data_IF_093270901455
#
_entry.id   IF_093270901455
#
_cell.length_a   1.000
_cell.length_b   1.000
_cell.length_c   1.000
_cell.angle_alpha   90.00
_cell.angle_beta   90.00
_cell.angle_gamma   90.00
#
_symmetry.space_group_name_H-M   'P 1'
#
loop_
_entity.id
_entity.type
_entity.pdbx_description
1 polymer ?
#
# COMPACT_ATOMS: atom_id res chain seq x y z
N UNK A 1 -17.87 4.10 6.75
CA UNK A 1 -16.49 4.78 7.79
C UNK A 1 -15.64 3.91 8.20
N UNK A 2 -15.73 2.84 9.32
CA UNK A 2 -14.49 2.22 9.68
C UNK A 2 -13.52 1.29 8.27
N UNK A 3 -13.89 0.95 7.52
CA UNK A 3 -13.22 0.48 6.29
C UNK A 3 -12.04 1.05 5.81
N UNK A 4 -12.75 2.71 5.88
CA UNK A 4 -11.62 3.13 4.58
C UNK A 4 -10.07 3.70 5.93
N UNK A 5 -10.57 4.13 6.94
CA UNK A 5 -9.59 4.25 8.32
C UNK A 5 -8.57 2.93 7.87
N UNK A 6 -8.89 1.93 8.10
CA UNK A 6 -8.16 0.26 7.92
C UNK A 6 -7.54 0.49 6.64
N UNK A 7 -7.45 1.05 5.59
CA UNK A 7 -7.13 1.39 4.52
C UNK A 7 -5.72 2.36 4.49
N UNK A 8 -6.11 3.77 5.07
CA UNK A 8 -5.00 4.94 5.46
C UNK A 8 -3.88 4.64 6.47
N UNK A 9 -4.29 3.77 7.41
CA UNK A 9 -3.50 3.00 8.10
C UNK A 9 -2.53 1.92 7.56
N UNK A 10 -3.12 1.17 6.85
CA UNK A 10 -2.36 -0.31 6.30
C UNK A 10 -1.19 1.18 5.29
N UNK A 11 -1.63 1.96 4.63
CA UNK A 11 -0.93 2.44 3.15
C UNK A 11 -0.42 3.90 4.11
N UNK A 12 0.04 3.99 5.13
CA UNK A 12 0.46 5.03 5.98
C UNK A 12 0.54 6.53 5.72
N UNK A 13 -1.03 7.32 5.12
CA UNK A 13 -0.70 8.47 4.51
C UNK A 13 -0.44 9.70 5.57
N UNK A 14 0.64 9.94 5.35
CA UNK A 14 1.45 10.95 6.09
C UNK A 14 0.53 12.35 6.31
N UNK A 15 -0.14 12.76 5.42
CA UNK A 15 -0.80 14.32 5.26
C UNK A 15 -1.92 14.03 4.40
N UNK A 16 -2.82 14.92 4.69
CA UNK A 16 -4.31 15.30 4.54
C UNK A 16 -4.65 16.66 3.66
N UNK A 17 -4.93 16.94 2.76
CA UNK A 17 -5.90 17.95 2.08
C UNK A 17 -7.11 17.58 2.21
N UNK A 18 -7.71 18.82 2.13
CA UNK A 18 -9.08 18.63 2.12
C UNK A 18 -9.73 19.72 0.85
N UNK A 19 -10.66 18.60 0.13
CA UNK A 19 -11.81 19.65 -0.42
C UNK A 19 -13.19 19.29 -0.73
N UNK A 20 -13.91 20.41 0.15
CA UNK A 20 -15.20 20.74 0.29
C UNK A 20 -16.10 20.59 -1.23
N UNK A 21 -16.18 19.60 -1.89
CA UNK A 21 -16.62 19.65 -2.92
C UNK A 21 -18.41 19.64 -3.15
N UNK A 22 -18.53 20.46 -4.48
CA UNK A 22 -20.05 20.79 -4.86
C UNK A 22 -21.02 21.77 -3.75
N UNK A 23 -19.98 22.52 -3.70
CA UNK A 23 -20.95 24.03 -2.74
C UNK A 23 -21.49 24.60 -3.57
N UNK A 24 -21.88 24.79 -5.33
CA UNK A 24 -23.07 24.93 -5.68
C UNK A 24 -24.56 24.36 -5.96
N UNK A 25 -24.56 23.28 -4.40
CA UNK A 25 -25.57 22.69 -4.48
C UNK A 25 -26.48 23.42 -3.19
N UNK A 26 -25.30 24.00 -2.23
CA UNK A 26 -25.36 24.36 -1.26
C UNK A 26 -25.97 26.06 -0.52
N UNK A 27 -27.36 26.42 -0.69
CA UNK A 27 -27.50 28.18 -0.53
C UNK A 27 -26.62 28.36 1.08
N UNK A 28 -26.83 27.64 1.92
CA UNK A 28 -26.58 28.20 2.72
C UNK A 28 -25.17 27.60 3.48
N UNK A 29 -24.33 29.32 3.62
CA UNK A 29 -22.91 28.98 3.52
C UNK A 29 -22.69 28.59 5.62
N UNK A 30 -23.56 28.97 6.36
CA UNK A 30 -23.15 28.27 7.62
C UNK A 30 -23.28 27.07 7.95
N UNK A 31 -24.08 26.21 7.00
CA UNK A 31 -23.85 24.55 6.78
C UNK A 31 -22.35 24.48 6.06
N UNK A 32 -22.13 24.74 5.32
CA UNK A 32 -20.56 24.51 4.42
C UNK A 32 -19.88 24.97 5.94
N UNK A 33 -19.55 26.06 7.28
CA UNK A 33 -19.18 26.01 7.96
C UNK A 33 -19.10 25.03 9.21
N UNK A 34 -20.21 24.75 9.40
CA UNK A 34 -20.42 23.59 10.44
C UNK A 34 -19.83 21.88 9.51
N UNK A 35 -19.87 21.80 8.39
CA UNK A 35 -19.38 20.82 7.89
C UNK A 35 -17.69 20.61 7.59
N UNK A 36 -17.15 21.91 7.19
CA UNK A 36 -15.83 22.14 7.91
C UNK A 36 -14.95 21.59 9.04
N UNK A 37 -15.81 21.77 10.51
CA UNK A 37 -15.74 21.89 11.40
C UNK A 37 -16.16 20.19 11.65
N UNK A 38 -16.93 19.93 11.33
CA UNK A 38 -17.06 18.19 11.75
C UNK A 38 -15.85 17.39 11.24
N UNK A 39 -15.56 18.38 9.63
CA UNK A 39 -14.59 17.26 8.95
C UNK A 39 -13.01 17.35 9.89
N UNK A 40 -12.39 18.59 10.35
CA UNK A 40 -11.72 19.05 11.37
C UNK A 40 -11.61 18.05 12.80
N UNK A 41 -12.71 17.98 13.25
CA UNK A 41 -12.95 17.28 14.86
C UNK A 41 -12.55 16.00 13.90
N UNK A 42 -13.37 15.40 13.09
CA UNK A 42 -12.73 13.86 12.80
C UNK A 42 -11.43 13.74 12.19
N UNK A 43 -11.01 14.39 11.65
CA UNK A 43 -8.97 14.22 11.02
C UNK A 43 -8.09 14.50 12.67
N UNK A 44 -8.83 15.11 13.37
CA UNK A 44 -8.25 15.39 14.98
C UNK A 44 -8.37 14.34 15.65
N UNK A 45 -9.48 13.76 15.78
CA UNK A 45 -10.10 12.22 16.19
C UNK A 45 -8.87 11.01 15.71
N UNK A 46 -8.32 11.56 14.53
CA UNK A 46 -7.88 10.29 13.65
C UNK A 46 -6.23 10.81 13.88
N UNK A 47 -5.89 11.73 14.86
CA UNK A 47 -4.35 11.81 14.83
C UNK A 47 -3.65 12.97 13.69
N UNK A 48 -4.76 13.60 13.01
CA UNK A 48 -4.41 14.61 12.22
C UNK A 48 -4.39 16.13 12.74
N UNK A 49 -3.35 17.16 12.64
CA UNK A 49 -3.52 17.97 13.20
C UNK A 49 -4.88 18.94 12.07
N UNK A 50 -6.42 18.68 12.69
CA UNK A 50 -7.18 19.03 11.99
C UNK A 50 -7.03 20.53 12.33
N UNK A 51 -6.77 21.19 12.89
CA UNK A 51 -6.86 22.72 12.87
C UNK A 51 -6.17 23.82 11.74
N UNK A 52 -4.92 22.67 11.29
CA UNK A 52 -3.76 23.25 10.37
C UNK A 52 -3.93 22.57 8.97
N UNK A 53 -5.32 21.58 9.03
CA UNK A 53 -5.37 20.96 7.56
C UNK A 53 -5.65 21.79 7.18
N UNK A 54 -5.14 22.26 5.61
CA UNK A 54 -6.25 23.22 4.50
C UNK A 54 -7.53 22.74 3.49
N UNK A 55 -8.14 22.81 3.94
CA UNK A 55 -9.93 23.09 3.77
C UNK A 55 -9.78 23.81 2.66
N UNK A 56 -10.22 22.99 1.32
CA UNK A 56 -10.76 24.22 0.15
C UNK A 56 -11.81 24.07 -0.25
N UNK A 57 -12.94 25.49 -0.60
CA UNK A 57 -14.30 25.01 -1.03
C UNK A 57 -14.55 25.20 -2.26
N UNK A 58 -15.10 24.40 -2.80
CA UNK A 58 -15.47 24.42 -4.34
C UNK A 58 -15.95 23.52 -5.27
N UNK A 59 -16.23 23.65 -6.10
CA UNK A 59 -17.06 23.28 -7.66
C UNK A 59 -16.33 22.22 -8.54
N UNK A 60 -16.27 20.75 -8.55
CA UNK A 60 -15.56 20.61 -9.79
C UNK A 60 -16.42 20.66 -11.02
N UNK A 61 -17.41 20.05 -10.85
CA UNK A 61 -18.49 20.40 -12.09
C UNK A 61 -18.39 21.56 -12.11
N UNK A 62 -18.46 23.08 -12.02
CA UNK A 62 -18.16 24.29 -12.45
C UNK A 62 -17.28 24.45 -12.69
N UNK A 63 -16.27 23.80 -12.52
CA UNK A 63 -14.70 24.48 -13.08
C UNK A 63 -14.73 23.52 -14.76
N UNK A 64 -15.13 22.50 -14.49
CA UNK A 64 -15.67 21.61 -15.81
C UNK A 64 -16.24 22.41 -16.77
N UNK A 65 -16.71 22.37 -16.49
CA UNK A 65 -18.54 23.26 -17.38
C UNK A 65 -17.91 24.57 -17.69
N UNK A 66 -17.10 25.64 -16.96
CA UNK A 66 -16.48 26.35 -17.21
C UNK A 66 -15.50 26.17 -18.08
N UNK A 67 -14.41 25.69 -18.12
CA UNK A 67 -13.00 25.39 -19.15
C UNK A 67 -12.42 26.21 -19.02
N UNK A 68 -12.35 27.64 -18.50
CA UNK A 68 -11.71 28.46 -18.52
C UNK A 68 -9.83 28.50 -18.02
N UNK A 69 -9.87 27.30 -17.22
CA UNK A 69 -8.81 26.80 -16.48
C UNK A 69 -7.51 28.10 -15.55
N UNK A 70 -8.18 29.35 -15.39
CA UNK A 70 -7.48 30.43 -14.97
C UNK A 70 -7.91 30.56 -13.59
N UNK A 71 -6.74 31.19 -12.82
CA UNK A 71 -6.67 31.03 -11.47
C UNK A 71 -7.60 32.19 -10.68
N UNK A 72 -7.80 33.03 -11.61
CA UNK A 72 -8.57 33.91 -10.98
C UNK A 72 -10.02 33.93 -11.22
N UNK A 73 -10.53 32.69 -12.00
CA UNK A 73 -11.59 32.77 -12.30
C UNK A 73 -12.37 31.71 -11.02
N UNK A 74 -14.02 32.78 -10.38
CA UNK A 74 -13.90 31.92 -9.46
C UNK A 74 -15.09 30.56 -9.21
N UNK A 75 -15.03 29.90 -10.70
CA UNK A 75 -15.32 28.48 -10.69
C UNK A 75 -13.69 27.46 -10.51
N UNK A 76 -13.21 28.23 -10.97
CA UNK A 76 -11.26 27.11 -11.65
C UNK A 76 -10.58 27.75 -10.09
N UNK A 77 -10.65 29.05 -9.74
CA UNK A 77 -9.67 29.13 -8.41
C UNK A 77 -9.75 28.02 -7.40
N UNK A 78 -10.61 27.58 -6.85
CA UNK A 78 -10.60 26.82 -5.44
C UNK A 78 -9.45 25.68 -6.39
N UNK A 79 -10.11 25.12 -7.33
CA UNK A 79 -8.86 23.85 -8.15
C UNK A 79 -7.78 24.40 -8.13
N UNK A 80 -7.29 25.62 -8.36
CA UNK A 80 -5.85 25.68 -8.66
C UNK A 80 -5.29 25.95 -7.21
N UNK A 81 -6.55 26.50 -5.79
CA UNK A 81 -5.67 26.86 -4.76
C UNK A 81 -6.01 25.10 -4.29
N UNK A 82 -6.10 23.95 -4.59
CA UNK A 82 -6.06 22.76 -3.83
C UNK A 82 -4.97 22.24 -4.49
N UNK A 83 -4.66 22.43 -5.93
CA UNK A 83 -3.48 21.61 -6.24
C UNK A 83 -2.23 22.54 -5.71
N UNK A 84 -2.16 24.17 -5.37
CA UNK A 84 -1.32 24.58 -4.46
C UNK A 84 -1.20 24.07 -3.42
N UNK A 85 -1.92 24.00 -2.57
CA UNK A 85 -2.15 23.30 -0.84
C UNK A 85 -1.81 21.84 -1.04
N UNK A 86 -1.53 21.21 -2.10
CA UNK A 86 -0.90 19.69 -2.43
C UNK A 86 0.66 19.94 -2.41
N UNK A 87 0.94 21.02 -3.18
CA UNK A 87 2.51 21.42 -3.00
C UNK A 87 3.12 21.49 -2.57
N UNK A 88 2.24 22.79 -1.32
CA UNK A 88 2.85 23.48 -0.14
C UNK A 88 2.36 22.18 1.09
N UNK A 89 1.84 21.77 1.12
CA UNK A 89 1.35 20.77 2.57
C UNK A 89 1.12 19.57 2.33
N UNK A 90 1.84 19.01 1.20
CA UNK A 90 1.90 17.27 1.39
C UNK A 90 3.40 17.57 1.22
N UNK A 91 4.03 16.49 1.78
CA UNK A 91 5.67 16.52 1.89
C UNK A 91 6.05 15.17 0.59
N UNK A 92 7.02 15.50 0.05
CA UNK A 92 7.82 15.00 -0.98
C UNK A 92 7.78 13.32 -0.05
N UNK A 93 7.48 12.41 -0.85
CA UNK A 93 7.82 11.58 0.09
C UNK A 93 9.38 10.98 -0.84
N UNK A 94 10.13 10.52 0.35
CA UNK A 94 11.22 9.95 0.79
C UNK A 94 11.81 8.59 -0.25
N UNK A 95 12.60 9.17 -1.14
CA UNK A 95 12.56 7.59 -1.84
C UNK A 95 14.27 6.72 -1.62
N UNK A 96 13.44 5.32 -1.24
CA UNK A 96 14.58 4.43 -0.61
C UNK A 96 15.29 3.90 -1.91
N UNK A 97 16.16 5.17 -2.51
CA UNK A 97 16.65 4.77 -3.86
C UNK A 97 18.07 4.18 -3.92
N UNK A 98 18.84 4.16 -2.71
CA UNK A 98 20.38 3.63 -2.66
C UNK A 98 20.22 2.48 -1.52
N UNK A 99 19.07 1.98 -1.21
CA UNK A 99 18.78 0.54 -0.90
C UNK A 99 19.03 -0.73 -2.23
N UNK A 100 19.17 -1.97 -2.04
CA UNK A 100 18.64 -3.19 -3.11
C UNK A 100 17.72 -3.07 -3.73
N UNK A 101 17.14 -2.97 -5.22
CA UNK A 101 16.54 -2.81 -5.76
C UNK A 101 15.55 -4.36 -5.39
N UNK A 102 13.88 -3.67 -5.30
CA UNK A 102 12.68 -4.84 -5.25
C UNK A 102 11.62 -4.11 -6.04
N UNK A 103 11.19 -5.09 -6.48
CA UNK A 103 9.45 -4.48 -7.28
C UNK A 103 8.65 -5.47 -6.76
N UNK A 104 7.31 -5.51 -5.98
CA UNK A 104 6.39 -6.34 -5.95
C UNK A 104 5.42 -6.73 -7.38
N UNK A 105 5.90 -7.84 -7.80
CA UNK A 105 4.50 -8.12 -9.02
C UNK A 105 3.80 -8.17 -8.75
N UNK A 106 2.70 -7.31 -9.15
CA UNK A 106 1.10 -6.85 -9.71
C UNK A 106 0.40 -7.75 -10.53
N UNK A 107 1.32 -7.85 -11.46
CA UNK A 107 0.78 -8.70 -13.04
C UNK A 107 1.20 -8.97 -13.93
N UNK A 108 1.40 -10.29 -14.34
CA UNK A 108 2.10 -10.53 -15.56
C UNK A 108 1.78 -10.94 -16.80
N UNK A 109 2.51 -10.67 -17.93
CA UNK A 109 2.04 -10.50 -18.97
C UNK A 109 2.81 -11.19 -19.91
N UNK A 110 2.07 -11.55 -21.04
CA UNK A 110 3.20 -12.09 -22.22
C UNK A 110 3.19 -11.51 -23.76
N UNK A 111 4.07 -11.17 -24.30
CA UNK A 111 3.85 -10.56 -24.95
C UNK A 111 4.40 -10.80 -26.59
N UNK A 112 4.00 -11.29 -27.65
CA UNK A 112 4.17 -12.07 -28.04
C UNK A 112 5.82 -11.88 -29.44
N UNK A 113 6.69 -12.36 -29.12
CA UNK A 113 7.77 -12.13 -29.76
C UNK A 113 8.99 -10.86 -28.90
N UNK A 114 8.49 -10.54 -27.21
CA UNK A 114 9.21 -10.27 -26.67
C UNK A 114 9.48 -10.88 -25.43
N UNK A 115 8.80 -11.57 -25.17
CA UNK A 115 8.42 -12.63 -23.36
C UNK A 115 7.93 -11.94 -22.64
N UNK A 116 8.47 -12.40 -21.76
CA UNK A 116 7.29 -12.06 -20.54
C UNK A 116 7.53 -10.70 -19.79
N UNK A 117 6.53 -10.01 -19.39
CA UNK A 117 6.81 -8.98 -18.61
C UNK A 117 6.04 -9.08 -17.45
N UNK A 118 6.72 -8.56 -16.28
CA UNK A 118 6.00 -8.09 -15.28
C UNK A 118 5.98 -6.80 -14.79
N UNK A 119 4.78 -6.26 -14.03
CA UNK A 119 4.36 -5.12 -13.73
C UNK A 119 4.35 -4.89 -12.31
N UNK A 120 4.77 -3.66 -11.69
CA UNK A 120 4.31 -3.50 -10.24
C UNK A 120 4.93 -1.94 -9.84
N UNK A 121 4.80 -1.80 -8.55
CA UNK A 121 5.56 -0.56 -8.17
C UNK A 121 6.99 -0.84 -7.88
N UNK A 122 8.05 0.12 -8.03
CA UNK A 122 8.83 -0.43 -7.57
C UNK A 122 9.31 0.11 -5.79
N UNK A 123 9.67 -0.75 -5.42
CA UNK A 123 9.25 -0.08 -3.65
C UNK A 123 10.83 0.55 -2.85
N UNK A 124 11.48 -0.33 -3.42
CA UNK A 124 13.48 0.74 -2.81
C UNK A 124 14.20 0.39 -4.36
N UNK A 125 14.94 0.78 -4.16
CA UNK A 125 16.67 0.89 -5.11
C UNK A 125 16.40 1.44 -6.60
N UNK A 126 17.07 0.91 -7.51
CA UNK A 126 17.02 1.22 -8.70
C UNK A 126 16.94 0.02 -9.54
N UNK A 127 16.80 -0.05 -10.93
CA UNK A 127 17.32 -0.99 -11.71
C UNK A 127 17.01 -0.35 -13.26
N UNK A 128 18.34 -0.85 -13.96
CA UNK A 128 18.89 -0.53 -14.93
C UNK A 128 18.46 -1.60 -16.30
N UNK A 129 18.18 -1.73 -17.38
CA UNK A 129 18.13 -2.62 -18.34
C UNK A 129 19.32 -2.94 -18.65
N UNK A 130 19.68 -4.70 -18.54
CA UNK A 130 21.10 -5.19 -18.70
C UNK A 130 20.79 -6.13 -17.17
N UNK A 131 20.30 -5.42 -16.25
CA UNK A 131 20.90 -5.58 -14.63
C UNK A 131 20.34 -7.44 -14.54
N UNK A 132 21.26 -7.85 -13.32
CA UNK A 132 20.45 -9.38 -12.92
C UNK A 132 19.82 -9.01 -12.16
N UNK A 133 18.91 -10.00 -12.21
CA UNK A 133 17.50 -10.06 -10.96
C UNK A 133 16.50 -10.85 -10.80
N UNK A 134 16.38 -11.69 -9.62
CA UNK A 134 16.19 -12.74 -8.98
C UNK A 134 14.54 -11.93 -8.81
N UNK A 135 14.00 -13.39 -9.00
CA UNK A 135 12.29 -13.94 -8.56
C UNK A 135 12.24 -14.44 -7.18
N UNK A 136 11.77 -14.26 -6.45
CA UNK A 136 11.87 -14.44 -5.17
C UNK A 136 10.05 -14.69 -4.62
N UNK A 137 10.02 -15.95 -4.05
CA UNK A 137 8.65 -16.18 -3.08
C UNK A 137 7.52 -17.23 -3.93
N UNK A 138 6.60 -17.41 -2.83
CA UNK A 138 5.70 -17.99 -3.61
C UNK A 138 6.23 -19.84 -3.38
N UNK A 139 7.23 -19.77 -3.78
CA UNK A 139 7.87 -21.15 -3.70
C UNK A 139 9.57 -20.94 -3.16
N UNK A 140 10.22 -21.49 -2.71
CA UNK A 140 11.53 -21.69 -2.40
C UNK A 140 12.40 -22.06 -3.18
N UNK A 141 12.36 -22.06 -4.70
CA UNK A 141 12.91 -21.96 -5.37
C UNK A 141 13.39 -20.50 -5.85
N UNK A 142 14.43 -19.54 -6.43
CA UNK A 142 14.79 -18.47 -6.34
C UNK A 142 15.02 -18.74 -7.99
N UNK A 143 14.27 -18.14 -8.92
CA UNK A 143 14.44 -18.06 -10.46
C UNK A 143 15.60 -16.58 -11.08
N UNK A 144 16.53 -16.95 -11.22
CA UNK A 144 17.56 -15.86 -11.67
C UNK A 144 17.37 -15.29 -13.38
N UNK A 145 17.16 -14.14 -13.54
CA UNK A 145 17.38 -13.58 -15.32
C UNK A 145 17.48 -12.12 -15.13
N UNK A 146 17.53 -11.86 -16.15
CA UNK A 146 17.81 -10.12 -16.20
C UNK A 146 17.15 -9.53 -17.14
N UNK A 147 16.45 -8.27 -16.49
CA UNK A 147 15.80 -7.12 -16.64
C UNK A 147 16.21 -6.43 -18.55
N UNK A 148 15.56 -6.74 -19.64
CA UNK A 148 15.56 -6.92 -20.69
C UNK A 148 15.24 -5.20 -21.38
N UNK A 149 14.25 -4.92 -20.83
CA UNK A 149 13.76 -3.74 -21.31
C UNK A 149 12.71 -3.44 -19.75
N UNK A 150 12.59 -1.99 -19.88
CA UNK A 150 11.72 -1.24 -18.99
C UNK A 150 11.00 -0.51 -19.56
N UNK A 151 9.48 -0.73 -19.06
CA UNK A 151 8.43 0.47 -19.66
C UNK A 151 7.78 1.25 -19.02
N UNK A 152 7.35 2.63 -18.87
CA UNK A 152 6.66 3.09 -18.01
C UNK A 152 5.31 3.83 -18.89
N UNK A 153 4.11 4.16 -18.73
CA UNK A 153 3.08 4.77 -19.62
C UNK A 153 3.91 4.45 -21.09
N UNK A 154 3.91 3.73 -21.48
CA UNK A 154 4.37 2.95 -22.89
C UNK A 154 5.23 3.38 -23.37
N UNK A 155 6.47 4.19 -22.74
CA UNK A 155 7.12 4.60 -22.72
C UNK A 155 8.55 3.73 -22.22
N UNK A 156 9.62 3.82 -23.21
CA UNK A 156 10.77 2.93 -22.63
C UNK A 156 11.96 3.79 -21.90
N UNK A 157 12.11 3.15 -20.90
CA UNK A 157 13.27 3.41 -19.80
C UNK A 157 14.49 2.73 -20.13
N UNK A 158 15.78 3.80 -19.84
CA UNK A 158 16.83 3.31 -19.25
C UNK A 158 17.34 2.66 -17.86
N UNK A 159 16.45 3.66 -17.21
CA UNK A 159 16.70 3.44 -15.16
C UNK A 159 15.07 3.40 -15.09
N UNK A 160 14.56 3.14 -13.58
CA UNK A 160 13.87 3.26 -13.05
C UNK A 160 14.30 2.97 -11.17
N UNK A 161 13.55 3.56 -10.21
CA UNK A 161 13.58 3.63 -8.99
C UNK A 161 12.41 3.33 -8.17
N UNK A 162 13.33 3.72 -7.01
CA UNK A 162 11.58 3.74 -5.78
C UNK A 162 10.49 4.26 -6.52
N UNK A 163 9.23 4.34 -6.08
CA UNK A 163 8.20 4.75 -6.39
C UNK A 163 7.85 4.82 -7.70
N UNK A 164 8.63 3.94 -8.45
CA UNK A 164 7.82 4.38 -10.45
C UNK A 164 6.87 3.11 -9.96
N UNK A 165 5.89 3.30 -11.21
CA UNK A 165 5.06 1.85 -11.38
C UNK A 165 5.58 1.69 -13.14
N UNK A 166 6.43 0.25 -13.17
CA UNK A 166 6.96 0.18 -14.31
C UNK A 166 6.47 -1.44 -15.14
N UNK A 167 6.55 -1.83 -16.35
CA UNK A 167 6.94 -3.09 -16.47
C UNK A 167 8.41 -3.58 -16.88
N UNK A 168 8.47 -5.10 -16.58
CA UNK A 168 10.15 -5.42 -16.43
C UNK A 168 9.93 -6.50 -17.75
N UNK A 169 10.52 -6.27 -18.90
CA UNK A 169 10.82 -7.04 -19.67
C UNK A 169 11.92 -8.72 -19.02
N UNK A 170 11.41 -9.94 -18.43
CA UNK A 170 12.21 -10.21 -18.55
C UNK A 170 13.08 -11.92 -19.33
N UNK A 171 14.42 -11.73 -19.65
CA UNK A 171 15.02 -12.86 -20.38
C UNK A 171 14.61 -14.39 -20.18
N UNK A 172 14.25 -15.02 -20.68
CA UNK A 172 14.26 -16.64 -20.69
C UNK A 172 13.16 -17.06 -19.73
N UNK A 173 12.17 -16.35 -19.20
CA UNK A 173 10.98 -16.87 -17.81
C UNK A 173 9.84 -16.63 -19.12
N UNK A 174 8.43 -18.20 -18.84
CA UNK A 174 7.82 -18.37 -19.09
C UNK A 174 6.32 -17.38 -18.10
N UNK A 175 5.36 -16.94 -19.00
CA UNK A 175 4.81 -16.79 -18.12
C UNK A 175 3.85 -17.23 -17.28
N UNK A 176 3.91 -18.58 -16.75
CA UNK A 176 3.54 -19.59 -15.85
C UNK A 176 4.41 -19.91 -15.26
N UNK A 177 5.86 -19.63 -15.35
CA UNK A 177 7.09 -19.48 -14.08
C UNK A 177 6.58 -18.30 -13.47
N UNK A 178 6.08 -17.14 -13.13
CA UNK A 178 5.89 -16.28 -12.37
C UNK A 178 4.45 -16.08 -12.17
N UNK A 179 4.17 -15.23 -11.06
CA UNK A 179 2.75 -15.36 -10.59
C UNK A 179 2.88 -14.19 -9.57
N UNK A 180 1.39 -13.48 -9.43
CA UNK A 180 1.65 -12.24 -8.65
C UNK A 180 1.69 -12.35 -7.17
N UNK A 181 2.39 -11.87 -6.46
CA UNK A 181 2.75 -12.24 -5.08
C UNK A 181 4.41 -12.28 -4.75
N UNK A 182 5.01 -12.32 -6.12
CA UNK A 182 6.10 -12.70 -5.70
C UNK A 182 6.69 -11.32 -6.02
N UNK A 183 8.20 -11.47 -5.65
CA UNK A 183 8.85 -10.22 -6.11
C UNK A 183 9.92 -9.97 -6.80
N UNK A 184 10.37 -9.61 -7.40
CA UNK A 184 11.61 -8.83 -8.42
C UNK A 184 12.71 -8.50 -7.34
N UNK A 185 13.77 -9.08 -7.43
CA UNK A 185 14.67 -8.57 -6.51
C UNK A 185 16.03 -8.49 -7.05
N UNK A 186 16.82 -7.17 -6.62
CA UNK A 186 18.41 -7.43 -6.34
C UNK A 186 18.73 -9.23 -6.35
N UNK A 187 20.25 -9.45 -6.99
CA UNK A 187 20.34 -10.91 -6.51
C UNK A 187 20.84 -10.96 -4.74
N UNK A 188 20.22 -11.82 -4.20
CA UNK A 188 20.90 -12.28 -2.73
C UNK A 188 20.29 -11.07 -1.50
N UNK A 189 19.04 -10.60 -2.21
CA UNK A 189 18.88 -9.21 -1.42
C UNK A 189 18.14 -9.47 -0.42
N UNK A 190 16.94 -10.19 -1.32
CA UNK A 190 15.82 -10.99 -0.05
C UNK A 190 15.29 -12.55 -0.56
N UNK A 191 15.25 -12.92 0.41
CA UNK A 191 14.71 -14.43 0.75
C UNK A 191 13.58 -15.01 0.87
N UNK A 192 12.73 -16.26 0.65
CA UNK A 192 11.94 -16.43 0.99
C UNK A 192 11.31 -17.06 2.14
N UNK A 193 10.33 -16.99 3.05
CA UNK A 193 10.23 -17.23 4.79
C UNK A 193 9.23 -17.91 4.64
N UNK A 194 8.75 -19.12 5.46
CA UNK A 194 7.62 -19.61 6.16
C UNK A 194 6.87 -18.87 7.66
N UNK A 195 7.74 -18.99 8.42
CA UNK A 195 7.80 -18.30 9.79
C UNK A 195 8.50 -17.48 10.14
N UNK A 196 7.40 -16.55 10.88
CA UNK A 196 8.11 -14.82 11.83
C UNK A 196 7.26 -15.26 13.01
N UNK A 197 8.30 -13.80 13.96
CA UNK A 197 7.28 -13.55 14.92
C UNK A 197 7.24 -12.15 14.22
N UNK A 198 5.81 -11.50 14.76
CA UNK A 198 4.92 -10.52 14.48
C UNK A 198 4.59 -9.43 15.71
N UNK A 199 4.52 -7.83 15.63
CA UNK A 199 3.62 -7.49 15.97
C UNK A 199 2.37 -7.15 15.88
N UNK A 200 1.03 -7.50 16.74
CA UNK A 200 0.32 -7.22 15.76
C UNK A 200 -0.57 -6.78 16.72
N UNK A 201 -1.69 -5.86 15.95
CA UNK A 201 -2.63 -5.11 16.98
C UNK A 201 -3.98 -5.72 15.76
N UNK A 202 -5.02 -5.75 17.10
CA UNK A 202 -6.25 -6.87 16.37
C UNK A 202 -7.49 -5.69 16.66
N UNK A 203 -7.99 -5.09 15.39
CA UNK A 203 -9.13 -4.61 15.33
C UNK A 203 -10.04 -4.34 15.71
N UNK A 204 -10.61 -3.86 16.37
CA UNK A 204 -12.15 -3.77 17.47
C UNK A 204 -13.43 -3.87 16.83
N UNK A 205 -14.35 -4.16 16.86
CA UNK A 205 -15.74 -4.31 16.20
C UNK A 205 -15.74 -2.57 15.33
N UNK A 206 -15.64 -1.61 16.11
CA UNK A 206 -16.25 -0.20 15.85
C UNK A 206 -15.08 0.15 14.88
N UNK A 207 -13.71 -0.39 14.67
CA UNK A 207 -12.54 -0.38 13.71
C UNK A 207 -13.07 -1.35 11.81
N UNK A 208 -14.36 -2.17 12.22
CA UNK A 208 -14.87 -2.72 11.36
C UNK A 208 -14.14 -4.25 11.68
N UNK A 209 -13.33 -4.18 12.67
CA UNK A 209 -12.45 -5.83 13.05
C UNK A 209 -13.36 -7.17 13.31
N UNK A 210 -13.79 -7.74 14.82
CA UNK A 210 -13.83 -9.14 15.06
C UNK A 210 -14.55 -8.43 16.08
N UNK A 211 -15.56 -9.13 16.35
CA UNK A 211 -16.62 -9.34 17.93
C UNK A 211 -16.16 -10.16 18.84
N UNK A 212 -15.13 -11.45 18.49
CA UNK A 212 -15.31 -12.53 18.88
C UNK A 212 -13.70 -12.80 19.16
N UNK A 213 -12.91 -12.94 20.09
CA UNK A 213 -11.59 -13.58 20.38
C UNK A 213 -11.38 -14.64 19.22
N UNK A 214 -10.20 -14.83 18.97
CA UNK A 214 -9.28 -15.98 18.80
C UNK A 214 -8.69 -16.95 19.27
N UNK A 215 -7.92 -17.91 19.27
CA UNK A 215 -7.24 -19.19 20.32
C UNK A 215 -6.11 -19.58 18.96
N UNK A 216 -5.21 -20.11 19.96
CA UNK A 216 -4.26 -20.73 19.62
C UNK A 216 -5.08 -21.75 17.67
N UNK A 217 -4.04 -21.93 17.38
CA UNK A 217 -3.99 -22.39 16.11
C UNK A 217 -4.98 -21.71 14.50
N UNK A 218 -5.28 -20.35 15.57
CA UNK A 218 -6.46 -19.48 14.22
C UNK A 218 -5.63 -19.27 12.70
N UNK A 219 -6.47 -19.36 11.87
CA UNK A 219 -5.77 -19.55 10.59
C UNK A 219 -6.37 -18.61 9.62
N UNK A 220 -5.90 -17.35 9.60
CA UNK A 220 -6.46 -16.28 8.83
C UNK A 220 -5.88 -16.36 7.64
N UNK A 221 -6.08 -14.97 6.59
CA UNK A 221 -5.63 -14.78 5.55
C UNK A 221 -4.22 -13.94 5.94
N UNK A 222 -2.97 -13.72 5.71
CA UNK A 222 -2.02 -12.99 6.11
C UNK A 222 -1.77 -12.25 4.11
N UNK A 223 -1.68 -11.27 4.13
CA UNK A 223 -2.01 -10.16 3.13
C UNK A 223 -0.44 -9.56 3.03
N UNK A 224 0.22 -9.50 2.52
CA UNK A 224 1.74 -9.01 2.22
C UNK A 224 1.77 -8.68 0.72
N UNK A 225 1.91 -6.95 0.71
CA UNK A 225 2.09 -6.57 -0.45
C UNK A 225 1.20 -6.89 -1.58
N UNK A 226 1.49 -8.13 -2.73
CA UNK A 226 0.53 -8.04 -3.63
C UNK A 226 -0.44 -9.35 -3.72
N UNK A 227 0.13 -9.90 -2.32
CA UNK A 227 -0.68 -11.38 -2.22
C UNK A 227 -1.06 -11.46 -0.74
N UNK A 228 -1.83 -12.53 -0.95
CA UNK A 228 -2.26 -13.14 0.48
C UNK A 228 -2.15 -14.67 0.93
N UNK A 229 -1.71 -15.15 1.80
CA UNK A 229 -1.04 -16.49 2.13
C UNK A 229 -1.96 -16.86 3.35
N UNK A 230 -2.35 -18.23 3.65
CA UNK A 230 -3.05 -18.61 4.82
C UNK A 230 -1.69 -19.10 5.84
N UNK A 231 -1.88 -18.40 6.83
CA UNK A 231 -0.46 -18.88 8.29
C UNK A 231 -1.76 -19.43 9.40
N UNK A 232 -1.38 -20.10 10.07
CA UNK A 232 -1.45 -20.18 11.67
C UNK A 232 -0.27 -19.58 12.52
N UNK A 233 -1.20 -18.90 13.38
CA UNK A 233 -0.94 -18.25 14.49
C UNK A 233 -0.77 -19.23 16.10
N UNK A 234 0.53 -19.00 16.09
CA UNK A 234 0.60 -19.59 17.82
C UNK A 234 1.02 -18.36 18.85
N UNK A 235 0.18 -18.54 19.86
CA UNK A 235 0.44 -17.61 20.77
C UNK A 235 1.63 -17.37 21.85
N UNK A 236 1.85 -16.25 22.51
CA UNK A 236 2.87 -16.88 22.74
C UNK A 236 2.64 -17.21 24.20
N UNK A 237 3.47 -17.85 25.60
CA UNK A 237 3.39 -18.72 26.86
C UNK A 237 2.28 -17.43 27.36
N UNK A 238 1.20 -18.51 28.34
CA UNK A 238 0.26 -17.67 28.97
C UNK A 238 -0.92 -17.08 28.95
N UNK A 239 -0.92 -16.93 27.21
CA UNK A 239 -2.25 -16.20 26.39
C UNK A 239 -3.00 -17.12 26.17
N UNK A 240 -3.86 -17.55 26.53
CA UNK A 240 -5.32 -18.87 26.19
C UNK A 240 -5.91 -17.67 24.77
N UNK A 241 -6.44 -16.66 24.70
CA UNK A 241 -6.81 -16.07 23.60
C UNK A 241 -6.60 -14.70 23.39
N UNK A 242 -6.53 -13.96 22.10
CA UNK A 242 -6.46 -12.84 21.88
C UNK A 242 -8.07 -11.84 21.95
N UNK A 243 -7.98 -10.78 21.98
CA UNK A 243 -9.26 -9.80 22.15
C UNK A 243 -9.17 -8.77 20.97
N UNK A 244 -10.21 -8.26 20.42
CA UNK A 244 -9.97 -7.53 19.77
C UNK A 244 -9.80 -6.09 20.41
N UNK A 245 -8.65 -5.42 19.84
CA UNK A 245 -8.26 -4.65 20.93
C UNK A 245 -6.82 -4.34 21.23
N UNK A 246 -7.08 -5.85 21.26
CA UNK A 246 -5.32 -6.43 21.74
C UNK A 246 -4.37 -6.15 21.19
N UNK A 247 -3.17 -5.62 21.46
CA UNK A 247 -1.79 -5.82 20.50
C UNK A 247 -0.69 -6.28 21.28
N UNK A 248 -0.10 -7.38 20.57
CA UNK A 248 0.60 -8.71 21.16
C UNK A 248 1.56 -9.33 19.94
N UNK A 249 2.87 -10.05 20.28
CA UNK A 249 3.76 -10.31 19.72
C UNK A 249 3.06 -11.77 19.14
N UNK A 250 3.12 -12.16 18.19
CA UNK A 250 2.73 -13.43 17.68
C UNK A 250 3.58 -14.24 16.80
N UNK A 251 3.77 -15.42 16.81
CA UNK A 251 4.51 -16.18 16.20
C UNK A 251 3.50 -17.27 14.51
N UNK A 252 3.62 -16.80 13.94
CA UNK A 252 3.12 -17.21 12.48
C UNK A 252 3.50 -18.44 11.76
N UNK A 253 3.25 -19.16 11.57
CA UNK A 253 3.48 -20.19 10.36
C UNK A 253 2.62 -20.39 8.93
N UNK A 254 3.42 -19.29 7.52
CA UNK A 254 2.63 -19.50 6.73
C UNK A 254 2.49 -21.02 5.95
N UNK A 255 1.54 -21.04 5.12
CA UNK A 255 1.56 -22.49 3.94
C UNK A 255 2.58 -22.32 2.76
N UNK A 256 2.74 -21.47 2.88
CA UNK A 256 3.76 -20.79 1.27
C UNK A 256 5.19 -19.88 1.52
N UNK A 257 6.10 -20.26 1.46
CA UNK A 257 7.27 -19.25 1.83
C UNK A 257 6.79 -17.88 1.00
N UNK A 258 7.24 -16.77 1.35
CA UNK A 258 6.92 -15.16 1.08
C UNK A 258 8.23 -14.33 1.11
N UNK A 259 8.61 -13.88 0.46
CA UNK A 259 9.91 -12.56 0.01
C UNK A 259 9.49 -12.11 1.69
N UNK A 260 10.02 -11.65 2.23
CA UNK A 260 10.05 -11.19 3.66
C UNK A 260 11.33 -10.47 4.42
N UNK A 261 11.23 -9.63 5.33
CA UNK A 261 12.50 -9.19 5.79
C UNK A 261 11.69 -8.37 6.80
N UNK A 262 12.66 -7.96 7.80
CA UNK A 262 12.06 -7.32 8.99
C UNK A 262 11.46 -6.14 8.87
N UNK A 263 10.69 -5.78 9.52
CA UNK A 263 9.26 -4.49 8.84
C UNK A 263 8.80 -4.39 8.07
N UNK A 264 8.45 -5.70 7.05
CA UNK A 264 7.47 -5.47 6.70
C UNK A 264 6.19 -5.73 7.25
N UNK A 265 5.32 -4.89 6.65
CA UNK A 265 3.84 -4.70 7.07
C UNK A 265 3.07 -5.60 6.50
N UNK A 266 2.03 -6.11 7.11
CA UNK A 266 1.13 -7.26 6.93
C UNK A 266 -0.32 -6.95 7.28
N UNK A 267 -1.46 -7.15 6.48
CA UNK A 267 -2.88 -7.12 6.96
C UNK A 267 -3.05 -8.27 6.99
N UNK A 268 -3.81 -8.70 7.94
CA UNK A 268 -5.19 -9.95 8.83
C UNK A 268 -6.32 -9.82 8.05
N UNK A 269 -6.68 -11.03 7.48
CA UNK A 269 -7.96 -10.48 6.89
C UNK A 269 -8.88 -12.54 7.18
N UNK A 270 -10.19 -12.42 7.80
CA UNK A 270 -10.89 -13.15 7.83
C UNK A 270 -12.37 -13.20 6.80
N UNK A 271 -12.84 -13.65 5.53
CA UNK A 271 -14.22 -13.51 5.14
C UNK A 271 -13.87 -12.29 4.28
N UNK A 272 -12.93 -11.63 3.54
CA UNK A 272 -12.65 -10.62 2.84
C UNK A 272 -12.88 -9.18 3.96
N UNK A 273 -12.84 -8.79 5.53
CA UNK A 273 -12.45 -8.31 6.14
C UNK A 273 -11.37 -8.13 6.65
N UNK A 274 -10.64 -6.81 7.04
CA UNK A 274 -9.38 -7.01 7.87
C UNK A 274 -9.66 -6.98 9.12
N UNK A 275 -9.09 -8.17 9.73
CA UNK A 275 -9.41 -8.57 11.75
C UNK A 275 -8.02 -7.80 12.15
N UNK A 276 -7.02 -7.46 11.80
CA UNK A 276 -5.91 -6.95 12.16
C UNK A 276 -4.47 -6.33 11.52
N UNK A 277 -3.80 -5.76 11.75
CA UNK A 277 -2.26 -5.51 10.97
C UNK A 277 -1.48 -5.56 11.88
N UNK A 278 -0.04 -6.10 11.24
CA UNK A 278 1.07 -5.65 12.17
C UNK A 278 1.95 -5.70 11.47
N UNK A 279 3.11 -6.16 11.65
CA UNK A 279 4.62 -5.93 11.22
C UNK A 279 5.88 -7.09 11.81
N UNK A 280 6.45 -7.56 10.59
CA UNK A 280 7.55 -8.52 11.43
C UNK A 280 8.57 -7.69 12.07
N UNK A 281 8.50 -8.62 12.58
CA UNK A 281 9.69 -8.34 14.11
C UNK A 281 10.92 -8.85 14.46
N UNK A 282 11.22 -10.43 13.37
CA UNK A 282 11.52 -11.16 13.44
C UNK A 282 10.88 -12.71 12.84
N UNK A 283 12.45 -13.27 11.77
CA UNK A 283 12.54 -14.54 10.95
C UNK A 283 12.88 -15.49 11.55
N UNK A 284 12.32 -16.71 10.85
CA UNK A 284 12.20 -17.50 12.05
C UNK A 284 13.10 -18.81 11.56
N UNK A 285 12.41 -19.04 10.00
CA UNK A 285 12.15 -19.36 8.88
C UNK A 285 11.78 -19.60 7.55
#
# INVERSE_FOLDING_TARGET
>A
MGSEMCIRDRVNVPAIVVFLNKVDQVEDKELLELVELEVRELLSKYEFPGDDIPVIKGSALKCLECGCGKEDCPNCGPIWELLKAVDEYIPEPVRDVDKPFLLAIEDVFSITGRGTVVTGRVERGKIKVGDPVEIVGMSKEIKKTVATGLEMFRKTLDEAQAGDNIGVLLRGIEKDEVERGQVLAAPGSITPHTKFEGEVYVLTKEEGGRHTPFFEGYRPQFYFRTTDVTGEISLPEGVEMVMPGDNLRLTVKLIIPIAMEEGLRFAIREGGRTVGAGVVTKIIE
#
